data_IF_075919884975
#
_entry.id   IF_075919884975
#
_cell.length_a   1.000
_cell.length_b   1.000
_cell.length_c   1.000
_cell.angle_alpha   90.00
_cell.angle_beta   90.00
_cell.angle_gamma   90.00
#
_symmetry.space_group_name_H-M   'P 1'
#
loop_
_entity.id
_entity.type
_entity.pdbx_description
1 polymer ?
#
# COMPACT_ATOMS: atom_id res chain seq x y z
N UNK A 1 12.85 -10.73 -24.56
CA UNK A 1 12.89 -9.42 -24.43
C UNK A 1 12.24 -9.17 -23.19
N UNK A 2 12.83 -8.78 -21.68
CA UNK A 2 12.13 -8.69 -20.67
C UNK A 2 12.02 -6.89 -20.79
N UNK A 3 10.72 -7.03 -21.18
CA UNK A 3 9.87 -5.49 -20.57
C UNK A 3 9.34 -5.48 -19.81
N UNK A 4 10.16 -4.88 -18.92
CA UNK A 4 9.07 -4.58 -17.09
C UNK A 4 7.86 -3.50 -17.71
N UNK A 5 6.95 -3.73 -17.48
CA UNK A 5 6.05 -2.93 -18.15
C UNK A 5 5.03 -2.19 -16.96
N UNK A 6 6.01 -1.52 -16.47
CA UNK A 6 5.67 -0.57 -15.16
C UNK A 6 5.03 0.32 -15.25
N UNK A 7 4.56 0.65 -16.35
CA UNK A 7 4.14 2.26 -16.97
C UNK A 7 2.94 2.72 -16.44
N UNK A 8 3.03 3.53 -15.72
CA UNK A 8 2.17 4.53 -14.88
C UNK A 8 1.02 5.53 -15.94
N UNK A 9 -0.08 5.27 -15.76
CA UNK A 9 -0.58 6.38 -16.52
C UNK A 9 -1.01 7.27 -15.65
N UNK A 10 -0.93 7.82 -14.38
CA UNK A 10 -0.80 8.96 -13.84
C UNK A 10 -0.07 8.93 -12.39
N UNK A 11 0.50 10.01 -11.99
CA UNK A 11 0.79 9.64 -10.38
C UNK A 11 0.56 11.05 -9.90
N UNK A 12 0.39 11.47 -8.98
CA UNK A 12 -0.30 12.40 -8.01
C UNK A 12 -0.64 12.05 -6.51
N UNK A 13 -0.16 13.07 -5.79
CA UNK A 13 -0.59 13.67 -4.24
C UNK A 13 -1.71 13.93 -3.85
N UNK A 14 -2.30 13.01 -3.24
CA UNK A 14 -3.82 13.05 -2.72
C UNK A 14 -3.84 13.58 -1.58
N UNK A 15 -5.15 14.82 -1.16
CA UNK A 15 -5.09 15.17 -0.03
C UNK A 15 -4.61 16.94 0.41
N UNK A 16 -5.17 17.77 1.28
CA UNK A 16 -4.57 18.94 1.54
C UNK A 16 -2.94 18.94 1.62
N UNK A 17 -2.38 19.86 1.39
CA UNK A 17 -1.08 20.03 1.82
C UNK A 17 -1.10 19.92 3.56
N UNK A 18 -0.31 19.47 4.21
CA UNK A 18 -0.47 18.98 5.28
C UNK A 18 0.65 20.10 6.20
N UNK A 19 0.44 21.11 7.22
CA UNK A 19 1.47 22.16 8.07
C UNK A 19 2.48 21.86 8.77
N UNK A 20 2.35 20.12 9.11
CA UNK A 20 3.03 19.80 9.83
C UNK A 20 4.80 19.23 8.98
N UNK A 21 4.23 19.38 7.51
CA UNK A 21 5.33 18.90 7.14
C UNK A 21 5.86 17.61 6.54
N UNK A 22 4.40 16.96 7.07
CA UNK A 22 4.38 15.67 6.77
C UNK A 22 3.62 15.01 4.97
N UNK A 23 4.60 14.35 4.36
CA UNK A 23 4.22 13.97 3.14
C UNK A 23 2.72 13.42 3.10
N UNK A 24 2.15 13.87 1.87
CA UNK A 24 1.07 13.03 1.27
C UNK A 24 1.13 11.76 1.08
N UNK A 25 0.13 11.10 1.18
CA UNK A 25 -0.22 9.83 0.28
C UNK A 25 0.03 10.07 -1.09
N UNK A 26 0.68 9.69 -1.99
CA UNK A 26 0.50 9.09 -3.57
C UNK A 26 0.30 8.13 -4.21
N UNK A 27 -1.29 8.75 -5.26
CA UNK A 27 -2.14 7.96 -6.05
C UNK A 27 -1.62 7.33 -6.70
N UNK A 28 -0.65 6.21 -7.30
CA UNK A 28 -0.03 5.48 -8.28
C UNK A 28 -1.04 5.13 -9.83
N UNK A 29 -1.38 5.10 -10.63
CA UNK A 29 -2.21 4.61 -11.24
C UNK A 29 -1.23 4.06 -12.57
N UNK A 30 -1.17 2.71 -12.38
CA UNK A 30 -0.91 1.83 -13.21
C UNK A 30 -1.66 1.45 -14.43
N UNK A 31 -0.96 1.34 -15.91
CA UNK A 31 -1.47 1.28 -16.87
C UNK A 31 -1.88 -0.44 -17.28
N UNK A 32 -0.63 -1.19 -16.86
CA UNK A 32 -1.50 -2.44 -16.46
C UNK A 32 -1.35 -3.20 -14.93
N UNK A 33 -2.77 -3.66 -14.94
CA UNK A 33 -3.04 -4.58 -13.35
C UNK A 33 -1.89 -5.32 -12.98
N UNK A 34 -1.35 -6.11 -13.76
CA UNK A 34 -0.19 -7.35 -13.39
C UNK A 34 1.04 -6.69 -12.81
N UNK A 35 1.19 -5.06 -13.34
CA UNK A 35 2.62 -4.23 -12.62
C UNK A 35 1.78 -3.75 -11.51
N UNK A 36 1.12 -3.18 -11.15
CA UNK A 36 0.23 -3.33 -10.00
C UNK A 36 0.14 -4.78 -8.79
N UNK A 37 -0.48 -5.39 -8.90
CA UNK A 37 -0.27 -6.69 -8.30
C UNK A 37 1.38 -6.69 -8.13
N UNK A 38 1.85 -7.14 -9.02
CA UNK A 38 3.57 -7.50 -8.80
C UNK A 38 4.13 -6.35 -7.94
N UNK A 39 3.94 -5.27 -7.67
CA UNK A 39 4.31 -4.37 -6.83
C UNK A 39 3.75 -4.50 -5.45
N UNK A 40 2.46 -4.51 -5.02
CA UNK A 40 1.95 -4.61 -3.98
C UNK A 40 2.36 -6.15 -3.26
N UNK A 41 2.87 -7.35 -4.54
CA UNK A 41 3.46 -8.72 -3.61
C UNK A 41 4.63 -8.39 -3.20
N UNK A 42 5.52 -7.40 -4.28
CA UNK A 42 7.09 -7.83 -3.63
C UNK A 42 7.00 -6.76 -2.48
N UNK A 43 6.37 -5.88 -2.24
CA UNK A 43 6.30 -5.12 -1.21
C UNK A 43 5.59 -6.08 0.49
N UNK A 44 4.99 -6.33 0.36
CA UNK A 44 4.32 -7.39 1.21
C UNK A 44 5.76 -8.59 1.47
N UNK A 45 6.20 -9.26 0.37
CA UNK A 45 7.31 -10.14 0.80
C UNK A 45 8.16 -9.37 1.46
N UNK A 46 8.98 -8.41 0.63
CA UNK A 46 9.89 -7.32 1.37
C UNK A 46 9.82 -7.34 2.85
N UNK A 47 8.44 -7.10 3.30
CA UNK A 47 8.08 -6.30 4.56
C UNK A 47 8.63 -5.20 4.73
N UNK A 48 9.72 -4.47 4.62
CA UNK A 48 10.29 -3.32 5.15
C UNK A 48 10.94 -2.67 3.86
N UNK A 49 9.96 -2.14 3.19
CA UNK A 49 10.74 -0.92 1.98
C UNK A 49 11.03 0.28 2.62
N UNK A 50 12.03 0.76 2.09
CA UNK A 50 12.67 2.08 2.25
C UNK A 50 12.78 2.95 1.24
N UNK A 51 12.83 4.33 1.14
CA UNK A 51 13.36 5.34 -0.24
C UNK A 51 14.25 6.37 0.51
N UNK A 52 15.38 6.34 -0.02
CA UNK A 52 16.26 7.75 1.12
C UNK A 52 16.09 7.70 2.49
N UNK A 53 16.63 6.43 3.27
CA UNK A 53 16.24 6.06 4.94
C UNK A 53 14.66 6.32 5.09
N UNK A 54 13.92 6.68 4.55
CA UNK A 54 12.75 6.81 5.05
C UNK A 54 11.62 5.16 4.67
N UNK A 55 11.22 4.76 5.89
CA UNK A 55 10.00 3.43 5.45
C UNK A 55 9.08 4.18 4.71
N UNK A 56 8.64 3.28 3.45
CA UNK A 56 7.67 3.28 2.66
C UNK A 56 6.82 2.77 2.62
N UNK A 57 5.33 2.40 2.75
CA UNK A 57 4.63 1.09 2.18
C UNK A 57 3.64 1.81 1.55
N UNK A 58 3.43 0.21 0.46
CA UNK A 58 2.14 0.78 -0.21
C UNK A 58 1.09 -0.34 -0.31
N UNK A 59 -0.17 0.33 -0.30
CA UNK A 59 -1.72 -0.19 -0.25
C UNK A 59 -2.25 -0.12 -1.57
N UNK A 60 -2.95 -1.15 -2.00
CA UNK A 60 -4.09 -1.08 -2.15
C UNK A 60 -5.32 0.01 -2.33
N UNK A 61 -5.46 0.55 -3.42
CA UNK A 61 -6.32 2.01 -3.76
C UNK A 61 -7.71 1.24 -3.22
N UNK A 62 -8.54 0.97 -2.73
CA UNK A 62 -10.29 0.93 -2.35
C UNK A 62 -11.02 1.80 -1.60
N UNK A 63 -12.37 1.52 -2.52
CA UNK A 63 -13.65 1.80 -2.10
C UNK A 63 -13.58 2.21 -0.48
N UNK A 64 -14.06 3.25 -0.18
CA UNK A 64 -14.47 3.18 1.49
C UNK A 64 -15.60 2.13 2.31
N UNK A 65 -16.65 1.56 0.94
CA UNK A 65 -17.22 0.32 1.55
C UNK A 65 -16.84 -0.83 1.65
N UNK A 66 -15.56 -1.08 0.69
CA UNK A 66 -14.56 -2.20 0.59
C UNK A 66 -13.82 -2.09 2.00
N UNK A 67 -13.33 -0.67 1.87
CA UNK A 67 -12.39 -0.75 3.73
C UNK A 67 -13.64 -0.73 4.83
N UNK A 68 -14.34 -0.21 4.86
CA UNK A 68 -15.39 -0.72 5.90
C UNK A 68 -15.69 -2.45 6.26
N UNK A 69 -16.04 -2.69 5.22
CA UNK A 69 -15.95 -4.45 5.09
C UNK A 69 -14.96 -4.97 5.63
N UNK A 70 -13.44 -4.96 5.21
CA UNK A 70 -12.35 -5.16 5.68
C UNK A 70 -12.16 -5.30 6.85
N UNK A 71 -12.63 -3.91 7.70
CA UNK A 71 -12.17 -3.35 9.05
C UNK A 71 -13.48 -4.14 9.98
N UNK A 72 -13.85 -4.80 9.49
CA UNK A 72 -15.34 -6.09 10.55
C UNK A 72 -14.32 -6.93 10.60
N UNK A 73 -13.13 -7.17 10.17
CA UNK A 73 -12.15 -8.18 10.07
C UNK A 73 -11.07 -8.17 10.98
N UNK A 74 -10.87 -6.82 11.81
CA UNK A 74 -10.12 -6.62 12.00
C UNK A 74 -9.31 -7.00 14.10
N UNK A 75 -10.62 -7.55 14.49
CA UNK A 75 -10.45 -8.20 15.46
C UNK A 75 -10.25 -9.91 15.38
N UNK A 76 -10.57 -10.56 14.16
CA UNK A 76 -9.92 -11.96 13.62
C UNK A 76 -8.52 -11.46 13.69
N UNK A 77 -8.24 -10.40 13.01
CA UNK A 77 -6.96 -10.22 12.49
C UNK A 77 -5.73 -10.03 13.45
N UNK A 78 -6.24 -9.15 14.87
CA UNK A 78 -5.67 -8.97 15.92
C UNK A 78 -5.55 -9.86 16.48
N UNK A 79 -6.28 -11.12 17.08
CA UNK A 79 -6.89 -12.57 17.84
C UNK A 79 -4.99 -13.40 17.16
N UNK A 80 -5.28 -13.17 15.75
CA UNK A 80 -4.12 -14.29 14.96
C UNK A 80 -2.97 -13.70 14.83
N UNK A 81 -2.77 -12.35 14.54
CA UNK A 81 -1.63 -11.79 14.94
C UNK A 81 -1.23 -11.82 16.40
N UNK A 82 -1.39 -12.35 17.67
CA UNK A 82 -0.82 -12.30 18.66
C UNK A 82 -0.65 -13.73 18.87
N UNK A 83 -1.13 -14.98 18.11
CA UNK A 83 -0.54 -16.03 17.66
C UNK A 83 0.57 -16.43 16.85
N UNK A 84 0.56 -15.20 15.62
CA UNK A 84 1.91 -15.49 15.13
C UNK A 84 2.08 -13.89 14.94
N UNK A 85 3.66 -13.50 15.25
CA UNK A 85 3.98 -12.39 15.52
C UNK A 85 4.04 -11.55 14.45
N UNK A 86 3.50 -10.99 13.57
CA UNK A 86 3.82 -10.10 11.81
C UNK A 86 2.06 -8.84 12.55
N UNK A 87 2.64 -8.04 13.17
CA UNK A 87 1.04 -7.08 13.19
C UNK A 87 1.87 -6.21 11.66
N UNK A 88 1.14 -5.87 11.22
CA UNK A 88 -0.10 -5.41 10.39
C UNK A 88 -1.29 -4.32 10.50
N UNK A 89 -1.06 -2.87 10.52
CA UNK A 89 -1.68 -1.65 10.61
C UNK A 89 -2.00 -2.10 9.31
N UNK A 90 -3.22 -1.81 9.07
CA UNK A 90 -4.28 -1.71 7.77
C UNK A 90 -3.96 0.18 7.67
#
# INVERSE_FOLDING_TARGET
MWKWDFELERTHPIGPKRDDGSSRHVLARFLRFSAREAILRAAREKRRVEWQGNRISFFQDLSQDVLQQRRKFDMVKKQNTGQTGTGWAL
#
